data_IF_491988751405
#
_entry.id   IF_491988751405
#
_cell.length_a   1.000
_cell.length_b   1.000
_cell.length_c   1.000
_cell.angle_alpha   90.00
_cell.angle_beta   90.00
_cell.angle_gamma   90.00
#
_symmetry.space_group_name_H-M   'P 1'
#
loop_
_entity.id
_entity.type
_entity.pdbx_description
1 polymer ?
#
# COMPACT_ATOMS: atom_id res chain seq x y z
N UNK A 1 -6.67 -0.29 -21.11
CA UNK A 1 -8.01 -0.08 -20.08
C UNK A 1 -7.73 1.49 -19.78
N UNK A 2 -8.97 1.96 -18.93
CA UNK A 2 -8.50 3.23 -18.31
C UNK A 2 -9.64 3.89 -17.16
N UNK A 3 -9.68 4.36 -16.34
CA UNK A 3 -10.88 5.04 -15.54
C UNK A 3 -11.29 6.16 -16.60
N UNK A 4 -12.81 5.86 -17.17
CA UNK A 4 -13.32 6.90 -17.84
C UNK A 4 -14.51 7.58 -17.35
N UNK A 5 -14.74 7.30 -15.73
CA UNK A 5 -15.86 8.21 -14.88
C UNK A 5 -15.11 7.81 -13.78
N UNK A 6 -15.44 8.95 -12.34
CA UNK A 6 -15.05 9.18 -11.07
C UNK A 6 -16.45 9.62 -10.65
N UNK A 7 -17.05 9.38 -10.02
CA UNK A 7 -18.30 9.59 -9.15
C UNK A 7 -18.68 9.28 -7.47
N UNK A 8 -18.87 10.06 -7.07
CA UNK A 8 -18.42 10.44 -5.15
C UNK A 8 -19.87 11.20 -4.93
N UNK A 9 -20.63 10.71 -4.10
CA UNK A 9 -21.95 11.40 -3.45
C UNK A 9 -21.76 11.11 -1.65
N UNK A 10 -21.46 12.43 -1.05
CA UNK A 10 -21.54 12.55 0.42
C UNK A 10 -20.19 11.97 1.10
N UNK A 11 -19.61 12.26 0.71
CA UNK A 11 -17.66 11.73 0.83
C UNK A 11 -17.37 12.96 1.30
N UNK A 12 -17.02 12.90 2.88
CA UNK A 12 -16.29 14.22 3.27
C UNK A 12 -16.69 15.00 3.00
N UNK A 13 -15.39 15.62 2.03
CA UNK A 13 -15.76 17.20 1.20
C UNK A 13 -16.30 17.39 0.04
N UNK A 14 -16.71 16.37 -0.02
CA UNK A 14 -17.79 15.73 -1.89
C UNK A 14 -18.72 15.53 -1.20
N UNK A 15 -19.76 16.44 -1.69
CA UNK A 15 -21.56 16.15 -1.69
C UNK A 15 -21.74 15.78 -2.86
N UNK A 16 -21.37 16.06 -4.10
CA UNK A 16 -21.45 15.48 -5.04
C UNK A 16 -20.39 15.78 -6.00
N UNK A 17 -19.43 14.46 -6.88
CA UNK A 17 -18.44 15.00 -7.75
C UNK A 17 -18.82 14.24 -8.96
N UNK A 18 -19.14 14.53 -10.08
CA UNK A 18 -18.96 14.00 -11.07
C UNK A 18 -17.95 14.43 -12.56
N UNK A 19 -17.18 12.96 -12.61
CA UNK A 19 -16.34 13.81 -13.79
C UNK A 19 -15.85 12.42 -14.97
N UNK A 20 -16.07 12.78 -16.15
CA UNK A 20 -15.55 12.46 -16.94
C UNK A 20 -13.67 12.43 -17.57
N UNK A 21 -13.15 10.98 -17.52
CA UNK A 21 -11.45 10.85 -17.78
C UNK A 21 -11.36 10.37 -18.92
N UNK A 22 -10.26 10.77 -19.53
CA UNK A 22 -9.81 10.50 -21.18
C UNK A 22 -8.66 9.40 -20.79
N UNK A 23 -8.30 9.10 -19.67
CA UNK A 23 -6.91 8.31 -19.69
C UNK A 23 -6.25 9.01 -18.67
N UNK A 24 -4.47 10.04 -18.84
CA UNK A 24 -3.93 10.84 -18.03
C UNK A 24 -4.70 11.71 -17.03
N UNK A 25 -4.73 11.17 -15.92
CA UNK A 25 -6.06 12.45 -14.84
C UNK A 25 -4.55 13.83 -14.28
N UNK A 26 -4.39 14.73 -14.67
CA UNK A 26 -4.12 15.90 -13.46
C UNK A 26 -4.73 16.52 -12.43
N UNK A 27 -4.58 16.21 -11.48
CA UNK A 27 -5.77 16.77 -10.54
C UNK A 27 -4.87 18.01 -9.55
N UNK A 28 -5.34 19.25 -9.96
CA UNK A 28 -5.06 20.53 -9.85
C UNK A 28 -5.93 21.28 -8.29
N UNK A 29 -5.55 21.69 -7.14
CA UNK A 29 -6.36 22.23 -6.86
C UNK A 29 -5.36 23.22 -5.48
N UNK A 30 -6.30 23.68 -4.49
CA UNK A 30 -5.61 24.17 -3.26
C UNK A 30 -5.41 22.86 -2.00
N UNK A 31 -4.66 23.14 -1.20
CA UNK A 31 -4.41 22.16 0.07
C UNK A 31 -5.90 21.86 0.61
N UNK A 32 -6.02 20.96 1.35
CA UNK A 32 -7.67 20.24 1.44
C UNK A 32 -8.78 20.85 0.52
N UNK A 33 -8.81 21.06 -0.36
CA UNK A 33 -9.62 20.91 -1.46
C UNK A 33 -10.31 19.65 -1.75
N UNK A 34 -9.82 18.28 -0.94
CA UNK A 34 -10.48 17.52 -1.30
C UNK A 34 -9.26 16.15 -2.11
N UNK A 35 -8.78 16.69 -2.47
CA UNK A 35 -7.34 15.72 -3.73
C UNK A 35 -7.18 13.62 -2.93
N UNK A 36 -6.92 14.55 -1.15
CA UNK A 36 -6.56 13.37 -0.57
C UNK A 36 -7.57 12.44 -0.51
N UNK A 37 -8.58 12.77 -0.34
CA UNK A 37 -9.84 12.34 -0.63
C UNK A 37 -10.33 12.00 -1.81
N UNK A 38 -9.84 12.37 -2.71
CA UNK A 38 -10.64 11.85 -4.32
C UNK A 38 -9.75 10.45 -4.21
N UNK A 39 -8.42 10.58 -4.10
CA UNK A 39 -7.62 9.45 -3.72
C UNK A 39 -7.83 8.25 -2.92
N UNK A 40 -8.14 8.45 -1.89
CA UNK A 40 -8.98 7.30 -0.82
C UNK A 40 -10.05 7.29 -1.02
N UNK A 41 -10.80 7.47 -1.90
CA UNK A 41 -12.27 7.13 -2.72
C UNK A 41 -12.08 5.84 -3.13
N UNK A 42 -10.89 6.02 -4.61
CA UNK A 42 -10.65 4.83 -5.31
C UNK A 42 -9.83 3.65 -4.37
N UNK A 43 -9.03 4.12 -3.38
CA UNK A 43 -8.73 3.36 -2.29
C UNK A 43 -9.92 2.30 -2.17
N UNK A 44 -10.96 2.54 -1.84
CA UNK A 44 -12.12 1.76 -1.30
C UNK A 44 -12.41 0.59 -2.01
N UNK A 45 -12.14 1.36 -3.66
CA UNK A 45 -12.72 0.30 -4.76
C UNK A 45 -11.28 -0.71 -5.17
N UNK A 46 -10.51 -0.66 -4.67
CA UNK A 46 -8.96 -0.81 -5.76
C UNK A 46 -7.85 -0.98 -4.73
N UNK A 47 -7.77 -1.04 -3.83
CA UNK A 47 -6.20 -1.19 -3.04
C UNK A 47 -6.30 -1.96 -2.41
N UNK A 48 -5.92 -3.49 -2.57
CA UNK A 48 -5.45 -4.39 -2.21
C UNK A 48 -4.87 -4.45 -0.94
N UNK A 49 -4.46 -3.67 -0.29
CA UNK A 49 -3.39 -3.44 0.99
C UNK A 49 -4.48 -2.61 1.97
N UNK A 50 -5.33 -2.43 1.43
CA UNK A 50 -6.14 -1.68 2.33
C UNK A 50 -6.96 -2.99 3.37
N UNK A 51 -6.84 -2.23 4.66
CA UNK A 51 -7.86 -3.10 5.32
C UNK A 51 -9.11 -2.83 5.63
N UNK A 52 -9.72 -4.12 5.65
CA UNK A 52 -11.15 -3.84 5.88
C UNK A 52 -12.01 -2.84 7.00
N UNK A 53 -11.36 -2.49 7.94
CA UNK A 53 -11.34 -1.44 8.83
C UNK A 53 -11.24 -0.24 8.30
N UNK A 54 -10.68 -0.01 7.55
CA UNK A 54 -10.41 1.43 6.94
C UNK A 54 -11.42 1.58 5.40
N UNK A 55 -12.04 0.66 5.47
CA UNK A 55 -13.13 0.43 4.20
C UNK A 55 -14.32 0.72 5.00
N UNK A 56 -14.35 0.27 6.26
CA UNK A 56 -15.37 0.21 6.84
C UNK A 56 -15.46 2.30 7.43
N UNK A 57 -16.03 3.05 6.58
CA UNK A 57 -16.52 4.07 6.81
C UNK A 57 -17.50 4.36 8.13
N UNK A 58 -17.26 5.58 8.86
CA UNK A 58 -18.06 6.23 9.85
C UNK A 58 -18.85 7.24 9.64
N UNK A 59 -19.67 7.70 10.69
CA UNK A 59 -20.66 8.90 10.71
C UNK A 59 -19.54 10.52 10.15
N UNK A 60 -18.42 10.23 10.85
CA UNK A 60 -17.31 11.43 10.33
C UNK A 60 -16.62 11.54 9.14
N UNK A 61 -17.37 10.24 7.76
CA UNK A 61 -16.70 10.65 6.56
C UNK A 61 -18.11 11.04 5.84
N UNK A 62 -19.31 11.06 7.02
CA UNK A 62 -19.99 11.83 5.32
C UNK A 62 -20.22 13.03 5.41
N UNK A 63 -20.50 13.77 4.00
CA UNK A 63 -20.56 15.45 4.46
C UNK A 63 -21.08 16.06 5.01
N UNK A 64 -20.30 17.15 5.37
CA UNK A 64 -20.46 17.99 6.43
C UNK A 64 -21.93 18.63 6.60
N UNK A 65 -22.09 19.07 4.57
CA UNK A 65 -23.09 20.00 4.81
C UNK A 65 -24.86 19.08 4.94
N UNK A 66 -24.77 17.90 5.35
CA UNK A 66 -25.80 17.80 5.29
C UNK A 66 -26.55 17.54 6.70
N UNK A 67 -28.10 17.88 6.70
CA UNK A 67 -29.15 18.45 7.63
C UNK A 67 -29.18 17.57 8.43
N UNK A 68 -29.47 15.91 7.96
CA UNK A 68 -29.54 14.86 8.61
C UNK A 68 -28.73 14.11 7.92
N UNK A 69 -28.23 12.79 8.82
CA UNK A 69 -28.39 10.95 8.29
C UNK A 69 -28.95 10.26 8.81
N UNK A 70 -29.48 9.53 7.81
CA UNK A 70 -31.10 8.89 8.29
C UNK A 70 -30.43 7.47 7.30
N UNK A 71 -31.31 6.66 7.62
CA UNK A 71 -31.49 5.36 6.76
C UNK A 71 -31.13 4.98 5.47
N UNK A 72 -31.28 6.27 4.75
CA UNK A 72 -31.50 6.10 3.27
C UNK A 72 -29.85 6.91 2.87
N UNK A 73 -29.44 7.76 3.92
CA UNK A 73 -28.38 8.43 3.56
C UNK A 73 -26.76 7.42 3.14
N UNK A 74 -26.31 7.38 2.02
CA UNK A 74 -25.15 6.57 2.32
C UNK A 74 -24.43 7.52 0.95
N UNK A 75 -23.17 6.91 1.55
CA UNK A 75 -21.75 7.42 0.83
C UNK A 75 -21.65 6.54 -0.12
N UNK A 76 -21.00 7.18 -1.79
CA UNK A 76 -21.31 6.43 -3.03
C UNK A 76 -19.67 6.46 -3.18
N UNK A 77 -19.00 5.82 -3.59
CA UNK A 77 -17.85 6.04 -4.62
C UNK A 77 -17.96 5.03 -5.96
N UNK A 78 -18.19 5.55 -7.32
CA UNK A 78 -18.46 4.85 -8.35
C UNK A 78 -17.28 5.20 -9.55
N UNK A 79 -16.51 4.13 -10.14
CA UNK A 79 -15.37 4.38 -10.98
C UNK A 79 -16.20 3.79 -12.08
N UNK A 80 -15.89 4.47 -13.24
CA UNK A 80 -16.58 3.48 -14.59
C UNK A 80 -14.97 2.82 -15.40
N UNK A 81 -14.86 2.00 -16.00
CA UNK A 81 -13.96 1.24 -16.58
C UNK A 81 -14.15 1.23 -18.09
N UNK A 82 -13.07 1.75 -19.24
CA UNK A 82 -13.24 1.60 -21.11
C UNK A 82 -11.90 0.53 -21.23
N UNK A 83 -11.71 -0.04 -22.35
CA UNK A 83 -10.93 -0.41 -22.74
C UNK A 83 -10.02 -1.49 -22.31
N UNK A 84 -11.21 -2.39 -21.81
CA UNK A 84 -10.35 -3.23 -20.35
C UNK A 84 -10.35 -5.17 -21.14
N UNK A 85 -10.68 -4.58 -22.39
CA UNK A 85 -11.34 -6.53 -23.69
C UNK A 85 -10.08 -6.80 -24.18
N UNK A 86 -8.72 -6.09 -24.11
CA UNK A 86 -7.56 -6.29 -24.83
C UNK A 86 -6.35 -7.19 -24.26
N UNK A 87 -6.30 -7.44 -22.40
CA UNK A 87 -6.34 -8.54 -22.15
C UNK A 87 -7.41 -9.54 -21.36
N UNK A 88 -7.32 -10.86 -22.19
CA UNK A 88 -8.06 -11.85 -21.46
C UNK A 88 -8.19 -11.75 -20.01
N UNK A 89 -6.80 -11.75 -19.29
CA UNK A 89 -7.07 -11.97 -17.82
C UNK A 89 -8.35 -11.11 -16.82
N UNK A 90 -8.06 -9.77 -17.63
CA UNK A 90 -8.70 -8.80 -17.02
C UNK A 90 -10.31 -8.89 -17.80
N UNK A 91 -10.77 -8.77 -18.67
CA UNK A 91 -11.48 -9.28 -19.54
C UNK A 91 -12.39 -10.39 -18.71
N UNK A 92 -11.90 -11.55 -18.29
CA UNK A 92 -12.91 -12.35 -17.46
C UNK A 92 -13.24 -12.37 -16.26
N UNK A 93 -12.86 -11.47 -15.56
CA UNK A 93 -12.87 -10.67 -14.47
C UNK A 93 -14.22 -9.55 -14.50
N UNK A 94 -13.54 -8.59 -15.27
CA UNK A 94 -14.38 -7.57 -15.50
C UNK A 94 -15.58 -7.68 -15.77
N UNK A 95 -15.93 -8.99 -16.50
CA UNK A 95 -17.41 -8.74 -17.88
C UNK A 95 -18.53 -8.88 -17.25
N UNK A 96 -18.50 -9.83 -15.66
CA UNK A 96 -20.13 -9.36 -15.65
C UNK A 96 -20.40 -8.25 -14.59
N UNK A 97 -19.27 -7.08 -14.58
CA UNK A 97 -19.87 -5.69 -14.16
C UNK A 97 -20.26 -4.92 -14.87
N UNK A 98 -20.60 -5.33 -16.49
CA UNK A 98 -20.41 -4.68 -17.43
C UNK A 98 -22.12 -3.77 -16.97
N UNK A 99 -22.15 -2.24 -17.84
CA UNK A 99 -23.82 -1.79 -17.48
C UNK A 99 -24.85 -2.46 -18.74
N UNK A 100 -25.97 -2.39 -18.07
CA UNK A 100 -27.00 -2.87 -19.08
C UNK A 100 -26.69 -2.32 -19.77
N UNK A 101 -27.04 -1.01 -20.50
CA UNK A 101 -26.94 -0.17 -21.30
C UNK A 101 -25.82 -0.01 -22.29
N UNK A 102 -24.90 -0.08 -21.54
CA UNK A 102 -23.11 0.10 -22.15
C UNK A 102 -22.32 -0.92 -22.15
N UNK A 103 -22.62 -1.77 -22.41
CA UNK A 103 -21.59 -3.11 -22.43
C UNK A 103 -20.02 -3.20 -22.38
N UNK A 104 -19.56 -2.14 -23.26
CA UNK A 104 -18.33 -1.59 -23.21
C UNK A 104 -18.01 -0.99 -22.06
N UNK A 105 -18.54 -0.65 -21.30
CA UNK A 105 -18.21 0.10 -19.65
C UNK A 105 -18.47 -0.61 -18.44
N UNK A 106 -17.46 -1.20 -17.83
CA UNK A 106 -17.92 -1.27 -16.67
C UNK A 106 -17.91 -0.45 -15.20
N UNK A 107 -18.35 -0.71 -14.32
CA UNK A 107 -18.59 0.09 -13.41
C UNK A 107 -18.49 -0.68 -12.17
N UNK A 108 -17.45 0.06 -11.08
CA UNK A 108 -17.29 -0.61 -9.68
C UNK A 108 -17.72 0.08 -8.89
N UNK A 109 -18.24 0.10 -7.73
CA UNK A 109 -19.16 0.91 -6.80
C UNK A 109 -18.80 0.36 -5.24
N UNK A 110 -18.45 1.43 -4.49
CA UNK A 110 -18.10 1.42 -3.32
C UNK A 110 -19.40 1.88 -2.86
N UNK A 111 -19.92 1.64 -1.55
CA UNK A 111 -21.14 2.09 -1.03
C UNK A 111 -21.34 1.82 0.51
N UNK A 112 -21.16 2.69 1.26
CA UNK A 112 -21.60 2.68 2.95
C UNK A 112 -22.90 3.16 3.18
N UNK A 113 -24.01 2.18 4.00
CA UNK A 113 -25.15 2.34 3.90
C UNK A 113 -25.50 1.95 5.09
N UNK A 114 -26.73 2.72 5.68
CA UNK A 114 -27.18 2.20 7.23
C UNK A 114 -27.71 0.57 7.26
N UNK A 115 -27.21 -0.07 8.02
CA UNK A 115 -27.33 -1.86 8.07
C UNK A 115 -28.76 -2.28 8.02
N UNK A 116 -29.34 -3.14 7.12
CA UNK A 116 -30.86 -3.84 6.95
C UNK A 116 -31.73 -3.81 8.16
N UNK A 117 -32.50 -3.42 8.13
CA UNK A 117 -33.32 -3.89 9.25
C UNK A 117 -33.57 -3.04 10.44
N UNK A 118 -32.72 -1.65 10.69
CA UNK A 118 -32.44 -0.25 12.08
C UNK A 118 -33.62 0.04 12.07
N UNK A 119 -34.09 0.09 13.41
CA UNK A 119 -35.03 0.64 13.52
C UNK A 119 -35.08 1.46 14.31
N UNK A 120 -33.75 2.44 13.90
CA UNK A 120 -33.89 3.88 14.68
C UNK A 120 -32.75 4.79 13.60
N UNK A 121 -32.67 5.95 13.54
CA UNK A 121 -31.66 6.15 13.13
C UNK A 121 -30.34 6.20 12.90
N UNK A 122 -29.59 5.94 11.99
CA UNK A 122 -28.03 5.91 12.80
C UNK A 122 -27.47 6.35 13.70
N UNK A 123 -26.95 6.09 14.36
CA UNK A 123 -26.24 7.00 15.76
C UNK A 123 -24.71 6.38 15.82
N UNK A 124 -24.25 5.93 15.70
CA UNK A 124 -23.15 4.84 15.63
C UNK A 124 -22.66 4.74 14.40
N UNK A 125 -21.23 4.61 14.46
CA UNK A 125 -20.73 3.77 13.11
C UNK A 125 -20.97 2.27 12.78
N UNK A 126 -21.43 1.56 13.80
CA UNK A 126 -21.07 0.14 14.10
C UNK A 126 -23.13 -0.19 13.58
N UNK A 127 -23.82 0.83 12.99
CA UNK A 127 -24.85 1.20 12.35
C UNK A 127 -24.72 0.98 10.81
N UNK A 128 -23.55 0.87 10.24
CA UNK A 128 -23.41 1.35 8.99
C UNK A 128 -22.67 -0.14 8.41
N UNK A 129 -22.76 -0.20 7.20
CA UNK A 129 -21.96 -1.56 6.64
C UNK A 129 -21.62 -1.20 5.35
N UNK A 130 -20.99 -1.21 4.71
CA UNK A 130 -20.07 -1.44 3.16
C UNK A 130 -20.18 -2.42 2.40
N UNK A 131 -20.90 -2.01 1.79
CA UNK A 131 -20.95 -3.43 0.01
C UNK A 131 -20.05 -2.80 -1.03
N UNK A 132 -19.30 -3.71 -1.78
CA UNK A 132 -18.56 -3.81 -2.95
C UNK A 132 -19.23 -3.84 -3.89
N UNK A 133 -19.88 -3.62 -5.22
CA UNK A 133 -20.54 -4.18 -6.19
C UNK A 133 -20.08 -3.56 -7.20
N UNK A 134 -20.26 -4.17 -8.61
CA UNK A 134 -20.19 -3.72 -9.89
C UNK A 134 -21.55 -3.65 -10.68
N UNK A 135 -21.54 -3.18 -11.79
CA UNK A 135 -22.26 -2.94 -12.72
C UNK A 135 -23.82 -2.08 -12.34
N UNK A 136 -24.43 -2.34 -12.11
CA UNK A 136 -25.62 -2.08 -11.81
C UNK A 136 -26.24 -2.75 -10.83
N UNK A 137 -25.71 -4.14 -10.70
CA UNK A 137 -26.91 -4.74 -9.43
C UNK A 137 -26.32 -5.31 -8.33
N UNK A 138 -26.33 -4.81 -6.79
CA UNK A 138 -26.01 -5.52 -5.53
C UNK A 138 -25.21 -6.98 -5.88
N UNK A 139 -26.03 -7.76 -5.86
CA UNK A 139 -25.70 -9.05 -5.94
C UNK A 139 -24.54 -9.08 -7.18
N UNK A 140 -23.68 -8.28 -7.68
CA UNK A 140 -22.69 -8.73 -8.34
C UNK A 140 -21.56 -7.81 -7.61
N UNK A 141 -21.36 -8.95 -6.03
CA UNK A 141 -20.11 -8.36 -5.11
C UNK A 141 -18.82 -8.42 -5.63
N UNK A 142 -17.59 -7.88 -5.28
CA UNK A 142 -16.58 -7.77 -5.43
C UNK A 142 -15.38 -7.66 -4.03
N UNK A 143 -14.47 -8.42 -4.06
CA UNK A 143 -13.95 -8.41 -3.28
C UNK A 143 -12.31 -8.42 -3.13
N UNK A 144 -11.77 -9.01 -2.05
CA UNK A 144 -9.88 -8.49 -2.06
C UNK A 144 -9.43 -9.71 -3.86
N UNK A 145 -10.18 -10.93 -4.51
CA UNK A 145 -9.66 -11.54 -5.31
C UNK A 145 -9.68 -10.76 -6.77
N UNK A 146 -10.87 -9.93 -6.75
CA UNK A 146 -10.61 -8.65 -7.63
C UNK A 146 -9.56 -7.61 -7.91
N UNK A 147 -9.61 -7.34 -6.51
CA UNK A 147 -8.03 -5.89 -6.64
C UNK A 147 -7.43 -6.46 -6.17
N UNK A 148 -6.95 -7.82 -6.31
CA UNK A 148 -5.39 -8.01 -7.05
C UNK A 148 -5.58 -7.90 -8.05
N UNK A 149 -6.71 -7.99 -8.99
CA UNK A 149 -6.18 -8.61 -10.50
C UNK A 149 -6.05 -6.96 -11.13
N UNK A 150 -6.96 -6.00 -10.69
CA UNK A 150 -6.84 -4.53 -11.66
C UNK A 150 -6.40 -4.06 -10.18
N UNK A 151 -5.18 -3.92 -9.63
CA UNK A 151 -4.90 -3.42 -8.65
C UNK A 151 -4.57 -1.89 -8.57
N UNK A 152 -4.98 -0.83 -7.78
CA UNK A 152 -4.17 0.31 -7.85
C UNK A 152 -3.37 0.43 -7.07
N UNK A 153 -2.08 1.14 -7.79
CA UNK A 153 -0.27 1.33 -7.08
C UNK A 153 -0.30 2.79 -6.46
N UNK A 154 -1.01 3.11 -5.59
CA UNK A 154 -0.44 4.48 -4.92
C UNK A 154 0.96 4.69 -4.44
N UNK A 155 1.27 5.31 -5.47
CA UNK A 155 2.25 5.94 -5.11
C UNK A 155 2.52 7.62 -3.47
N UNK A 156 3.00 7.19 -2.52
CA UNK A 156 2.65 8.12 -1.68
C UNK A 156 3.78 9.64 -1.95
N UNK A 157 3.42 10.64 -1.53
CA UNK A 157 4.27 11.32 -2.13
C UNK A 157 5.46 11.25 -1.45
N UNK A 158 6.37 11.34 -3.16
CA UNK A 158 7.83 11.10 -2.85
C UNK A 158 8.82 11.62 -2.12
N UNK A 159 8.45 12.16 -0.79
CA UNK A 159 9.34 12.77 0.19
C UNK A 159 10.07 11.80 0.82
N UNK A 160 9.74 10.68 -0.14
CA UNK A 160 10.26 9.72 1.27
C UNK A 160 10.57 8.62 0.60
N UNK A 161 10.93 8.84 -0.85
CA UNK A 161 11.60 7.73 -1.84
C UNK A 161 12.73 6.85 -0.74
N UNK A 162 13.92 7.90 -0.10
CA UNK A 162 14.86 7.26 0.34
C UNK A 162 14.70 6.43 1.62
N UNK A 163 13.46 6.41 1.94
CA UNK A 163 12.89 5.62 3.07
C UNK A 163 12.62 3.90 2.54
N UNK A 164 11.76 4.53 1.85
CA UNK A 164 10.57 3.65 1.09
C UNK A 164 11.81 2.39 0.45
N UNK A 165 13.13 3.49 -0.43
CA UNK A 165 14.03 1.78 -1.07
C UNK A 165 14.80 1.54 0.20
N UNK A 166 14.98 1.99 1.47
CA UNK A 166 16.21 2.00 2.37
C UNK A 166 15.08 0.44 2.74
N UNK A 167 13.87 0.21 3.17
CA UNK A 167 12.91 -0.07 3.89
C UNK A 167 12.63 -1.48 2.94
N UNK A 168 13.75 -2.86 3.31
CA UNK A 168 13.08 -3.58 2.59
C UNK A 168 11.62 -4.06 2.22
N UNK A 169 10.73 -4.25 3.51
CA UNK A 169 9.21 -4.31 3.27
C UNK A 169 8.23 -4.02 2.40
N UNK A 170 8.68 -2.36 2.18
CA UNK A 170 7.93 -1.51 1.46
C UNK A 170 8.63 -1.01 0.03
N UNK A 171 10.08 -1.92 -0.20
CA UNK A 171 10.64 -1.29 -1.39
C UNK A 171 10.33 -2.30 -2.10
N UNK A 172 10.03 -0.86 -3.41
CA UNK A 172 9.71 -1.76 -4.79
C UNK A 172 11.10 -2.11 -5.25
N UNK A 173 12.24 -2.60 -4.71
CA UNK A 173 13.04 -3.53 -5.43
C UNK A 173 12.90 -4.82 -5.02
N UNK A 174 11.90 -5.14 -3.76
CA UNK A 174 11.85 -6.10 -2.99
C UNK A 174 10.96 -7.35 -3.98
N UNK A 175 10.31 -7.52 -4.89
CA UNK A 175 9.46 -8.36 -5.96
C UNK A 175 10.59 -8.43 -6.52
N UNK A 176 11.15 -7.46 -7.38
CA UNK A 176 12.38 -8.01 -8.29
C UNK A 176 13.33 -8.83 -7.51
N UNK A 177 13.75 -8.33 -6.99
CA UNK A 177 15.25 -9.18 -6.34
C UNK A 177 14.57 -10.35 -5.43
N UNK A 178 13.56 -10.24 -5.53
CA UNK A 178 13.18 -11.79 -4.70
C UNK A 178 12.78 -12.82 -5.86
N UNK A 179 12.28 -12.63 -7.15
CA UNK A 179 12.07 -12.92 -8.57
C UNK A 179 13.41 -13.65 -9.00
N UNK A 180 14.72 -12.28 -8.36
CA UNK A 180 15.40 -12.90 -9.76
C UNK A 180 16.55 -14.11 -8.69
N UNK A 181 15.97 -14.22 -7.47
CA UNK A 181 16.64 -14.79 -6.67
C UNK A 181 16.03 -16.50 -6.62
N UNK A 182 14.75 -16.16 -6.97
CA UNK A 182 14.18 -17.84 -7.04
C UNK A 182 14.74 -19.19 -7.48
N UNK A 183 15.34 -18.09 -8.82
CA UNK A 183 16.36 -19.26 -9.73
C UNK A 183 17.63 -20.05 -8.98
N UNK A 184 17.66 -19.15 -8.23
CA UNK A 184 19.83 -19.53 -7.35
C UNK A 184 19.45 -20.97 -6.45
N UNK A 185 20.22 -21.70 -6.96
CA UNK A 185 20.34 -22.78 -6.07
C UNK A 185 20.87 -22.54 -4.54
N UNK A 186 19.95 -22.47 -3.54
CA UNK A 186 19.67 -22.38 -1.93
C UNK A 186 20.92 -22.80 -1.40
N UNK A 187 21.90 -24.04 -1.79
CA UNK A 187 23.50 -24.49 -1.47
C UNK A 187 24.52 -23.61 -2.18
N UNK A 188 24.58 -23.20 -3.03
CA UNK A 188 25.21 -22.05 -3.50
C UNK A 188 25.04 -20.68 -2.55
N UNK A 189 23.68 -20.28 -2.62
CA UNK A 189 23.31 -18.49 -1.48
C UNK A 189 23.63 -19.09 -0.05
N UNK A 190 24.29 -20.70 0.55
CA UNK A 190 24.38 -21.38 1.96
C UNK A 190 25.69 -20.74 1.99
N UNK A 191 26.76 -20.83 0.64
CA UNK A 191 28.01 -21.02 0.57
C UNK A 191 28.77 -19.85 0.95
N UNK A 192 27.55 -18.98 -0.18
CA UNK A 192 28.07 -17.60 0.10
C UNK A 192 27.61 -16.85 1.60
N UNK A 193 26.75 -17.13 2.11
CA UNK A 193 26.11 -16.77 3.51
C UNK A 193 27.31 -16.92 4.63
N UNK A 194 27.48 -18.14 4.36
CA UNK A 194 28.52 -18.70 5.39
C UNK A 194 30.10 -18.03 4.96
N UNK A 195 30.57 -17.31 3.80
CA UNK A 195 31.48 -16.41 3.77
C UNK A 195 31.39 -14.89 4.28
N UNK A 196 29.97 -14.69 4.05
CA UNK A 196 29.86 -13.64 5.04
C UNK A 196 30.16 -13.51 6.22
N UNK A 197 29.43 -14.55 6.67
CA UNK A 197 29.97 -14.38 8.49
C UNK A 197 31.24 -14.22 8.69
N UNK A 198 31.98 -15.25 8.08
CA UNK A 198 32.94 -15.13 8.19
C UNK A 198 34.06 -13.91 8.18
N UNK A 199 33.43 -13.49 6.99
CA UNK A 199 34.34 -11.81 7.21
C UNK A 199 34.49 -11.23 7.81
N UNK A 200 32.43 -11.11 8.51
CA UNK A 200 31.78 -10.34 9.58
C UNK A 200 32.37 -10.46 10.94
N UNK A 201 32.26 -11.56 11.16
CA UNK A 201 33.05 -12.19 12.65
C UNK A 201 34.33 -11.65 12.52
N UNK A 202 35.15 -11.52 11.62
CA UNK A 202 36.71 -10.61 11.67
C UNK A 202 36.28 -9.50 11.66
N UNK A 203 35.51 -8.95 11.12
CA UNK A 203 35.15 -7.70 11.44
C UNK A 203 34.95 -6.99 12.47
N UNK A 204 34.31 -8.21 13.59
CA UNK A 204 34.21 -7.81 15.33
C UNK A 204 35.25 -7.75 16.09
N UNK A 205 36.07 -8.80 15.77
CA UNK A 205 37.07 -9.12 16.65
C UNK A 205 38.02 -8.54 17.23
N UNK A 206 38.39 -7.16 16.27
CA UNK A 206 39.05 -6.14 16.80
C UNK A 206 38.84 -5.71 18.62
N UNK A 207 39.79 -5.48 19.63
CA UNK A 207 39.76 -5.59 20.65
C UNK A 207 38.66 -3.88 21.33
N UNK A 208 39.10 -3.07 20.38
CA UNK A 208 37.88 -2.16 20.63
C UNK A 208 36.72 -2.26 20.44
N UNK A 209 36.18 -2.89 19.73
CA UNK A 209 34.60 -3.20 19.35
C UNK A 209 34.28 -4.10 20.10
N UNK A 210 34.82 -5.08 21.10
CA UNK A 210 34.83 -6.04 22.16
C UNK A 210 34.76 -4.94 23.36
N UNK A 211 35.73 -4.24 23.35
CA UNK A 211 35.59 -3.13 24.36
C UNK A 211 33.88 -2.82 24.75
N UNK A 212 33.93 -2.24 23.32
CA UNK A 212 32.67 -1.08 22.72
C UNK A 212 31.15 -2.30 23.70
N UNK A 213 31.17 -2.95 23.26
CA UNK A 213 30.45 -4.09 23.59
C UNK A 213 29.96 -4.62 24.85
N UNK A 214 31.33 -4.57 25.77
CA UNK A 214 31.43 -4.61 26.99
C UNK A 214 30.67 -3.83 27.60
N UNK A 215 31.51 -2.51 27.85
CA UNK A 215 30.52 -1.22 28.08
C UNK A 215 28.69 -1.06 27.67
N UNK A 216 28.67 -1.69 26.84
CA UNK A 216 27.06 -0.83 26.34
C UNK A 216 26.65 -2.09 27.12
N UNK A 217 26.64 -3.21 27.34
CA UNK A 217 26.28 -4.48 28.04
C UNK A 217 25.98 -4.10 29.56
N UNK A 218 27.21 -4.00 30.34
CA UNK A 218 27.14 -2.99 31.45
C UNK A 218 26.08 -1.75 31.73
N UNK A 219 26.18 -1.03 30.79
CA UNK A 219 25.43 -0.18 31.38
C UNK A 219 23.83 0.12 30.83
N UNK A 220 23.25 -0.95 29.83
CA UNK A 220 22.35 -1.28 29.85
C UNK A 220 22.12 -2.48 30.87
N UNK A 221 22.77 -2.90 31.49
CA UNK A 221 22.48 -4.16 32.61
C UNK A 221 22.01 -3.22 33.80
N UNK A 222 23.03 -2.33 34.06
CA UNK A 222 22.76 -0.98 35.32
C UNK A 222 21.42 -0.49 35.05
N UNK A 223 21.03 -0.20 34.34
CA UNK A 223 19.93 0.26 33.67
C UNK A 223 18.54 -0.70 33.75
N UNK A 224 18.34 -1.61 32.91
CA UNK A 224 17.53 -2.49 33.04
C UNK A 224 17.27 -3.15 33.79
N UNK A 225 18.31 -3.42 34.88
CA UNK A 225 18.68 -4.27 35.75
C UNK A 225 18.35 -6.16 35.19
N UNK A 226 18.84 -6.95 35.62
CA UNK A 226 19.20 -8.62 35.27
C UNK A 226 18.01 -9.50 34.96
N UNK A 227 16.29 -8.87 35.27
CA UNK A 227 15.28 -9.09 34.67
C UNK A 227 14.85 -8.35 33.28
N UNK A 228 15.71 -7.62 32.61
CA UNK A 228 15.31 -7.26 31.34
C UNK A 228 16.44 -7.23 30.24
N UNK A 229 17.55 -7.95 31.53
CA UNK A 229 18.70 -7.94 30.47
C UNK A 229 18.70 -8.53 29.13
N UNK A 230 18.77 -7.90 27.79
CA UNK A 230 18.63 -8.36 26.56
C UNK A 230 19.79 -9.11 26.17
N UNK A 231 21.18 -9.00 26.37
CA UNK A 231 22.24 -9.16 26.68
C UNK A 231 23.01 -8.49 25.05
N UNK A 232 22.53 -7.25 25.04
CA UNK A 232 22.94 -6.05 23.91
C UNK A 232 24.57 -7.14 23.07
N UNK A 233 24.58 -7.31 22.05
CA UNK A 233 25.49 -7.28 21.24
C UNK A 233 25.82 -6.98 20.02
N UNK A 234 27.20 -6.60 19.47
CA UNK A 234 27.51 -5.87 18.02
C UNK A 234 27.91 -7.07 17.38
N UNK A 235 27.08 -6.37 15.60
CA UNK A 235 27.51 -7.37 14.76
C UNK A 235 26.85 -6.89 13.84
N UNK A 236 27.24 -7.58 12.31
CA UNK A 236 26.25 -7.39 11.08
C UNK A 236 24.99 -7.76 11.12
N UNK A 237 24.08 -6.99 10.50
CA UNK A 237 22.91 -7.14 11.00
C UNK A 237 21.89 -8.65 10.12
N UNK A 238 22.81 -8.92 9.22
CA UNK A 238 22.28 -10.61 8.59
C UNK A 238 23.42 -11.74 8.35
N UNK A 239 23.96 -12.66 9.09
CA UNK A 239 24.62 -13.73 8.62
C UNK A 239 24.01 -15.15 8.20
N UNK A 240 22.38 -15.22 8.50
CA UNK A 240 21.40 -16.31 7.59
C UNK A 240 21.47 -15.89 6.16
N UNK A 241 22.02 -16.99 5.85
CA UNK A 241 22.41 -17.66 4.56
C UNK A 241 20.52 -17.22 3.73
N UNK A 242 19.98 -17.64 4.51
CA UNK A 242 18.55 -17.25 4.06
C UNK A 242 18.19 -16.08 3.62
N UNK A 243 18.51 -15.40 4.31
CA UNK A 243 17.94 -13.67 4.21
C UNK A 243 18.76 -12.80 3.28
N UNK A 244 20.01 -13.40 2.63
CA UNK A 244 20.96 -12.24 2.14
C UNK A 244 20.32 -11.72 0.95
N UNK A 245 19.47 -11.80 0.31
CA UNK A 245 18.48 -11.22 -0.66
C UNK A 245 18.27 -10.19 -0.08
N UNK A 246 17.91 -10.04 1.23
CA UNK A 246 17.18 -8.48 2.17
C UNK A 246 18.09 -7.70 2.26
N UNK A 247 19.55 -8.16 2.06
CA UNK A 247 20.47 -6.93 2.00
C UNK A 247 20.75 -6.15 1.19
N UNK A 248 20.26 -6.86 -0.22
CA UNK A 248 20.67 -6.42 -1.55
C UNK A 248 19.86 -4.59 -1.44
N UNK A 249 20.53 -3.92 -1.87
CA UNK A 249 20.52 -2.56 -1.73
C UNK A 249 20.67 -1.81 -3.23
N UNK A 250 20.00 -0.95 -4.02
CA UNK A 250 20.39 -0.73 -5.14
C UNK A 250 21.53 0.64 -4.21
N UNK A 251 22.48 0.43 -5.45
CA UNK A 251 23.62 1.42 -5.15
C UNK A 251 23.83 2.16 -5.86
N UNK A 252 24.49 3.64 -6.49
CA UNK A 252 24.27 4.63 -7.28
C UNK A 252 26.24 4.50 -7.28
N UNK A 253 25.96 5.87 -8.35
CA UNK A 253 28.00 6.15 -8.65
C UNK A 253 28.76 4.83 -8.53
N UNK A 254 28.32 3.98 -9.22
CA UNK A 254 29.33 2.65 -9.50
C UNK A 254 29.34 2.28 -8.54
N UNK A 255 28.48 1.89 -7.26
CA UNK A 255 28.19 1.32 -6.42
C UNK A 255 28.81 1.90 -5.27
N UNK A 256 29.28 3.10 -5.13
CA UNK A 256 30.13 3.99 -4.17
C UNK A 256 28.90 4.64 -3.10
N UNK A 257 27.69 4.43 -3.18
CA UNK A 257 27.01 5.29 -2.30
C UNK A 257 25.22 4.86 -2.75
N UNK A 258 25.02 4.92 -1.39
CA UNK A 258 23.44 4.20 -1.64
C UNK A 258 22.37 5.36 -1.80
N UNK A 259 21.30 5.01 -2.56
CA UNK A 259 20.32 5.89 -2.80
C UNK A 259 19.76 7.03 -2.03
N UNK A 260 20.62 7.02 -0.60
CA UNK A 260 19.74 8.29 0.42
C UNK A 260 20.64 9.39 0.24
N UNK A 261 22.04 9.05 -0.52
CA UNK A 261 23.08 9.88 -1.29
C UNK A 261 22.87 10.69 -2.04
N UNK A 262 21.57 10.47 -2.98
CA UNK A 262 21.40 10.83 -4.02
C UNK A 262 20.60 12.04 -3.77
N UNK A 263 20.33 13.12 -4.84
CA UNK A 263 19.39 14.30 -4.80
C UNK A 263 18.13 13.65 -5.08
N UNK A 264 17.04 14.39 -4.62
CA UNK A 264 15.60 13.42 -3.86
C UNK A 264 15.23 13.35 -5.61
N UNK A 265 15.58 14.39 -6.45
CA UNK A 265 15.14 14.13 -8.29
C UNK A 265 15.64 12.55 -8.49
N UNK A 266 16.37 12.45 -8.06
CA UNK A 266 17.37 11.13 -8.55
C UNK A 266 16.89 10.27 -7.75
N UNK A 267 16.49 10.42 -6.60
CA UNK A 267 16.13 9.22 -5.79
C UNK A 267 14.16 8.74 -6.43
N UNK A 268 14.01 10.16 -6.24
CA UNK A 268 12.49 9.84 -7.02
C UNK A 268 12.58 9.54 -8.84
N UNK A 269 13.54 9.50 -9.50
CA UNK A 269 13.49 9.18 -10.99
C UNK A 269 13.37 7.48 -11.01
N UNK A 270 14.33 7.16 -9.83
CA UNK A 270 14.90 5.58 -9.27
C UNK A 270 14.02 4.64 -8.46
N UNK A 271 12.94 5.31 -7.86
CA UNK A 271 11.71 4.93 -7.70
C UNK A 271 10.62 4.70 -8.50
N UNK A 272 10.30 5.76 -9.53
CA UNK A 272 9.45 5.39 -10.68
C UNK A 272 10.12 4.46 -12.11
N UNK A 273 11.40 4.13 -11.83
CA UNK A 273 11.89 3.15 -12.65
C UNK A 273 11.77 1.80 -12.19
N UNK A 274 11.27 1.26 -10.84
CA UNK A 274 11.34 -0.04 -10.67
C UNK A 274 9.98 0.11 -9.98
#
# INVERSE_FOLDING_TARGET
MYLSRIRIENFRNFRDLDVALGGNVVIVGENRVGKSNLLFGLRLIFDPALPDSSRQLGLADFWDGLDAIDANTTITVSVEIKDFEDDLDVLAVLTDYRLDDDPDTVRLTYQLRAQPGLEHAPASDDDFSFVCFGGEDEAKRFGHDLRRRITMDLLPALRDAEGDLAAWRRSPLRPLVEDAFVAIDAAKLKEIGDKIAEASKAAIEFAEVKSLETSISESFLAMAGPKQDVRPSLGFSATDATRINRQIRLLIDEGRRGVADASLGSANLIFLTL
#
